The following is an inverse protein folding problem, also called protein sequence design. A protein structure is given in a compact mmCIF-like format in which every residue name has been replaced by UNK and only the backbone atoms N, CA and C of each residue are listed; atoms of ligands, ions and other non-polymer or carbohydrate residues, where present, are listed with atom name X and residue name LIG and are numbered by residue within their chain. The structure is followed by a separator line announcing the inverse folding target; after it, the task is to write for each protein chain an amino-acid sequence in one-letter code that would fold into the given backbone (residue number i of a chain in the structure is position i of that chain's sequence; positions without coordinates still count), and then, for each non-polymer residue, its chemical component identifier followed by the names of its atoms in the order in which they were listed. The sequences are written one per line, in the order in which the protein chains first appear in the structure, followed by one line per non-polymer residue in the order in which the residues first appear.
data_IF_567049056155
#
_entry.id   IF_567049056155
#
_cell.length_a   1.000
_cell.length_b   1.000
_cell.length_c   1.000
_cell.angle_alpha   90.00
_cell.angle_beta   90.00
_cell.angle_gamma   90.00
#
_symmetry.space_group_name_H-M   'P 1'
#
loop_
_entity.id
_entity.type
_entity.pdbx_description
1 polymer ?
#
# COMPACT_ATOMS: atom_id res chain seq x y z
N UNK A 1 -1.25 -10.13 9.42
CA UNK A 1 -0.40 -8.80 8.62
C UNK A 1 -0.88 -8.79 7.15
N UNK A 2 -0.82 -7.30 6.68
CA UNK A 2 -0.97 -7.64 5.25
C UNK A 2 0.23 -7.28 4.85
N UNK A 3 0.17 -8.12 3.49
CA UNK A 3 1.73 -8.28 2.78
C UNK A 3 1.66 -6.71 1.98
N UNK A 4 2.78 -5.80 1.70
CA UNK A 4 2.77 -4.66 0.49
C UNK A 4 3.50 -5.74 -0.20
N UNK A 5 2.68 -5.72 -1.27
CA UNK A 5 4.15 -6.26 -3.04
C UNK A 5 4.68 -5.07 -3.20
N UNK A 6 5.69 -4.73 -3.41
CA UNK A 6 6.54 -3.92 -3.64
C UNK A 6 7.71 -4.06 -4.77
N UNK A 7 7.98 -5.55 -5.32
CA UNK A 7 8.52 -5.89 -6.05
C UNK A 7 8.97 -4.63 -7.37
N UNK A 8 9.70 -4.20 -7.91
CA UNK A 8 9.73 -3.54 -9.10
C UNK A 8 8.89 -2.39 -9.12
N UNK A 9 8.37 -2.00 -7.67
CA UNK A 9 7.59 -0.54 -7.51
C UNK A 9 8.58 1.16 -6.84
N UNK A 10 8.45 1.61 -7.22
CA UNK A 10 9.17 2.91 -6.57
C UNK A 10 8.74 3.49 -5.29
N UNK A 11 9.44 4.74 -4.63
CA UNK A 11 8.91 5.21 -3.65
C UNK A 11 7.61 5.59 -3.35
N UNK A 12 7.17 6.41 -4.74
CA UNK A 12 6.02 6.79 -4.79
C UNK A 12 4.92 6.06 -4.94
N UNK A 13 4.93 5.19 -5.84
CA UNK A 13 3.47 3.95 -5.81
C UNK A 13 3.56 3.41 -4.10
N UNK A 14 4.75 3.27 -3.25
CA UNK A 14 4.93 2.79 -2.05
C UNK A 14 3.96 3.58 -1.34
N UNK A 15 4.46 4.64 -1.07
CA UNK A 15 4.01 5.78 -0.04
C UNK A 15 2.10 5.82 -0.63
N UNK A 16 2.18 6.16 -1.37
CA UNK A 16 0.47 6.26 -2.38
C UNK A 16 -0.56 5.47 -1.98
N UNK A 17 0.09 3.74 -2.16
CA UNK A 17 -1.05 3.12 -1.74
C UNK A 17 -0.78 2.26 -0.50
N UNK A 18 0.11 2.90 0.18
CA UNK A 18 0.26 2.14 1.85
C UNK A 18 -0.60 3.50 2.52
N UNK A 19 -0.58 4.65 2.23
CA UNK A 19 -1.08 5.52 2.96
C UNK A 19 -2.72 5.52 2.38
N UNK A 20 -3.50 4.99 1.40
CA UNK A 20 -4.82 4.86 1.42
C UNK A 20 -5.04 3.91 2.06
N UNK A 21 -4.45 2.61 1.91
CA UNK A 21 -4.90 1.82 2.52
C UNK A 21 -4.79 1.45 4.46
N UNK A 22 -4.29 2.84 4.61
CA UNK A 22 -4.46 3.16 5.89
C UNK A 22 -5.01 3.91 6.40
N UNK A 23 -5.30 5.21 5.68
CA UNK A 23 -6.65 5.70 5.57
C UNK A 23 -8.30 4.73 5.81
N UNK A 24 -8.40 4.15 4.84
CA UNK A 24 -9.16 2.84 4.62
C UNK A 24 -9.34 1.79 6.22
N UNK A 25 -8.14 1.59 6.32
CA UNK A 25 -8.15 0.95 7.74
C UNK A 25 -8.43 1.98 9.26
N UNK A 26 -7.91 3.00 9.27
CA UNK A 26 -8.20 3.65 10.35
C UNK A 26 -9.90 4.38 10.42
N UNK A 27 -10.45 4.43 9.30
CA UNK A 27 -12.04 4.35 8.80
C UNK A 27 -13.08 3.14 9.57
N UNK A 28 -11.93 1.92 9.32
CA UNK A 28 -12.77 0.83 10.06
C UNK A 28 -12.52 0.73 11.37
N UNK A 29 -11.46 0.83 11.74
CA UNK A 29 -11.49 1.11 13.26
C UNK A 29 -11.97 1.86 14.33
N UNK A 30 -11.99 3.66 13.21
CA UNK A 30 -12.83 4.21 13.75
C UNK A 30 -14.17 3.62 14.34
N UNK A 31 -14.98 3.21 12.99
CA UNK A 31 -16.36 2.68 13.02
C UNK A 31 -16.74 1.65 13.99
N UNK A 32 -15.55 0.48 13.92
CA UNK A 32 -15.83 -0.83 14.86
C UNK A 32 -14.88 -0.40 15.94
N UNK A 33 -14.76 0.12 17.17
CA UNK A 33 -13.89 0.80 17.99
C UNK A 33 -14.12 -0.02 18.93
N UNK A 34 -15.57 -1.06 19.05
CA UNK A 34 -15.79 -1.75 20.29
C UNK A 34 -15.03 -2.94 20.05
N UNK A 35 -15.05 -3.33 18.75
CA UNK A 35 -14.30 -4.59 18.20
C UNK A 35 -13.22 -4.62 18.27
N UNK A 36 -12.26 -3.45 17.81
CA UNK A 36 -10.97 -3.42 17.38
C UNK A 36 -10.02 -2.44 17.68
N UNK A 37 -8.97 -2.44 18.14
CA UNK A 37 -7.98 -1.34 18.35
C UNK A 37 -6.86 -1.33 17.45
N UNK A 38 -5.92 -0.34 17.58
CA UNK A 38 -4.62 -0.70 16.60
C UNK A 38 -3.90 -1.26 16.97
N UNK A 39 -2.99 -1.82 16.46
CA UNK A 39 -2.26 -3.13 17.08
C UNK A 39 -0.43 -1.86 17.04
N UNK A 40 -0.31 -1.20 16.51
CA UNK A 40 0.74 0.31 16.55
C UNK A 40 0.42 1.11 17.18
N UNK A 41 1.68 1.42 17.85
CA UNK A 41 1.77 3.00 18.68
C UNK A 41 1.89 4.17 17.75
N UNK A 42 1.86 5.09 17.74
CA UNK A 42 2.06 6.46 17.03
C UNK A 42 0.67 6.59 15.95
N UNK A 43 0.72 7.51 15.24
CA UNK A 43 -0.51 8.00 14.46
C UNK A 43 0.55 8.70 13.31
N UNK A 44 0.49 7.88 11.97
CA UNK A 44 0.96 8.76 11.03
C UNK A 44 0.14 9.91 10.30
N UNK A 45 0.38 10.82 9.82
CA UNK A 45 0.22 11.74 8.99
C UNK A 45 0.92 12.02 7.84
N UNK A 46 0.05 12.43 6.87
CA UNK A 46 -0.16 12.49 5.51
C UNK A 46 -0.06 14.23 5.06
N UNK A 47 1.17 14.46 4.03
CA UNK A 47 0.55 16.02 3.80
C UNK A 47 0.22 15.90 2.02
N UNK A 48 -0.28 14.77 1.96
CA UNK A 48 -0.78 14.80 0.57
C UNK A 48 -2.08 13.53 0.54
N UNK A 49 -3.45 13.41 -0.66
CA UNK A 49 -4.55 12.90 -0.35
C UNK A 49 -3.71 11.66 -1.53
N UNK A 50 -3.89 10.65 -0.61
CA UNK A 50 -3.42 9.38 -1.10
C UNK A 50 -5.07 8.70 -2.61
N UNK A 51 -3.99 8.63 -3.58
CA UNK A 51 -5.51 8.37 -4.58
C UNK A 51 -4.61 6.54 -5.29
N UNK A 52 -4.97 5.74 -5.35
CA UNK A 52 -4.42 4.79 -6.00
C UNK A 52 -4.84 4.49 -7.72
N UNK A 53 -5.61 5.43 -7.98
CA UNK A 53 -6.19 5.26 -9.65
C UNK A 53 -4.92 6.33 -9.65
N UNK A 54 -4.19 7.21 -9.58
CA UNK A 54 -2.88 7.87 -10.03
C UNK A 54 -1.91 7.04 -10.24
N UNK A 55 -1.61 6.57 -9.31
CA UNK A 55 -0.38 5.25 -9.12
C UNK A 55 -0.28 4.48 -10.80
N UNK A 56 0.54 3.54 -10.93
CA UNK A 56 0.59 2.60 -11.91
C UNK A 56 -0.49 1.29 -11.28
N UNK A 57 -1.67 1.72 -12.18
CA UNK A 57 -2.70 0.52 -12.50
C UNK A 57 -3.23 0.44 -13.77
N UNK A 58 -3.96 -0.44 -14.25
CA UNK A 58 -4.52 -0.88 -15.22
C UNK A 58 -5.73 -1.19 -15.26
N UNK A 59 -6.55 -0.75 -14.63
CA UNK A 59 -7.76 -0.94 -14.26
C UNK A 59 -8.08 -1.24 -12.75
N UNK A 60 -8.79 -1.53 -11.97
CA UNK A 60 -8.95 -2.63 -10.47
C UNK A 60 -10.16 -3.97 -11.01
N UNK A 61 -9.97 -4.92 -10.15
CA UNK A 61 -10.47 -5.63 -10.37
C UNK A 61 -11.03 -6.08 -8.88
N UNK A 62 -12.19 -6.96 -8.43
CA UNK A 62 -12.72 -7.89 -7.54
C UNK A 62 -12.06 -9.08 -7.66
N UNK A 63 -11.15 -9.08 -8.67
CA UNK A 63 -10.52 -10.43 -9.05
C UNK A 63 -11.99 -11.73 -8.59
N UNK A 64 -11.83 -12.84 -7.63
CA UNK A 64 -12.63 -13.43 -7.23
C UNK A 64 -13.03 -13.30 -5.88
N UNK A 65 -13.02 -12.26 -5.45
CA UNK A 65 -13.43 -11.93 -3.82
C UNK A 65 -15.14 -11.94 -3.42
N UNK A 66 -15.44 -11.75 -4.50
CA UNK A 66 -17.38 -11.72 -4.84
C UNK A 66 -18.11 -12.72 -5.25
N UNK A 67 -17.01 -13.78 -5.34
CA UNK A 67 -17.63 -15.08 -6.41
C UNK A 67 -16.94 -14.74 -7.95
N UNK A 68 -17.59 -15.29 -8.88
CA UNK A 68 -17.05 -15.16 -10.06
C UNK A 68 -17.02 -13.91 -11.00
N UNK A 69 -15.93 -13.13 -11.29
CA UNK A 69 -15.76 -11.77 -11.93
C UNK A 69 -17.06 -12.10 -13.08
N UNK A 70 -17.48 -10.87 -13.00
CA UNK A 70 -19.05 -10.02 -13.68
C UNK A 70 -17.87 -9.16 -15.14
N UNK A 71 -16.47 -8.70 -14.65
CA UNK A 71 -15.86 -8.08 -15.43
C UNK A 71 -14.49 -8.68 -15.93
N UNK A 72 -13.64 -8.50 -17.18
CA UNK A 72 -12.73 -8.86 -17.41
C UNK A 72 -11.62 -8.34 -17.01
N UNK A 73 -11.13 -9.35 -16.21
CA UNK A 73 -9.39 -9.24 -15.16
C UNK A 73 -9.09 -9.36 -15.88
N UNK A 74 -8.73 -9.34 -17.39
CA UNK A 74 -6.80 -9.10 -18.17
C UNK A 74 -7.17 -7.99 -18.63
N UNK A 75 -5.87 -7.42 -18.76
CA UNK A 75 -5.74 -6.63 -19.69
C UNK A 75 -5.30 -6.42 -20.89
N UNK A 76 -5.93 -6.96 -21.95
CA UNK A 76 -5.47 -7.13 -23.06
C UNK A 76 -4.90 -6.48 -24.08
N UNK A 77 -4.49 -5.27 -24.28
CA UNK A 77 -4.38 -3.97 -24.77
C UNK A 77 -3.15 -3.84 -24.44
N UNK A 78 -2.63 -3.92 -23.22
CA UNK A 78 -1.60 -2.95 -22.58
C UNK A 78 -0.78 -3.81 -21.21
N UNK A 79 0.28 -4.74 -21.08
CA UNK A 79 1.05 -4.06 -19.93
C UNK A 79 1.73 -2.72 -19.44
N UNK A 80 1.41 -1.45 -19.51
CA UNK A 80 1.19 -0.73 -19.56
C UNK A 80 0.64 0.44 -18.41
N UNK A 81 0.88 0.77 -17.54
CA UNK A 81 0.08 1.66 -16.96
C UNK A 81 -0.87 2.37 -17.61
N UNK A 82 -1.79 2.51 -17.83
CA UNK A 82 -3.48 3.73 -18.10
C UNK A 82 -3.38 4.89 -16.98
N UNK A 83 -3.81 4.18 -15.88
CA UNK A 83 -4.32 5.65 -15.02
C UNK A 83 -5.65 6.03 -14.98
N UNK A 84 -6.22 6.86 -14.34
CA UNK A 84 -7.74 7.00 -14.54
C UNK A 84 -8.00 7.96 -15.96
N UNK A 85 -9.27 7.99 -16.44
CA UNK A 85 -9.69 8.54 -17.31
C UNK A 85 -10.11 10.03 -17.29
N UNK A 86 -9.46 11.08 -18.17
CA UNK A 86 -8.93 12.36 -17.33
C UNK A 86 -9.96 13.27 -18.46
N UNK A 87 -9.88 12.97 -20.22
CA UNK A 87 -10.46 13.89 -20.86
C UNK A 87 -10.88 13.30 -22.77
N UNK A 88 -11.94 13.81 -23.08
CA UNK A 88 -12.43 13.33 -24.69
C UNK A 88 -12.08 14.46 -25.17
N UNK A 89 -11.24 14.06 -26.61
CA UNK A 89 -11.13 14.72 -27.51
C UNK A 89 -11.74 15.36 -28.06
N UNK A 90 -12.13 17.19 -28.64
CA UNK A 90 -12.49 17.44 -29.20
C UNK A 90 -12.62 18.20 -30.78
N UNK A 91 -11.22 18.27 -30.63
CA UNK A 91 -10.26 18.62 -31.95
C UNK A 91 -9.17 18.46 -32.16
N UNK A 92 -8.45 18.48 -33.21
CA UNK A 92 -7.00 17.70 -33.06
C UNK A 92 -6.34 19.01 -34.48
N UNK A 93 -5.58 19.29 -33.88
CA UNK A 93 -5.06 20.93 -34.71
C UNK A 93 -3.32 20.12 -34.56
N UNK A 94 -2.63 20.90 -35.75
CA UNK A 94 -1.40 20.68 -35.86
C UNK A 94 -0.59 20.51 -35.15
N UNK A 95 -0.64 21.27 -34.43
CA UNK A 95 0.21 21.43 -32.77
C UNK A 95 -0.41 20.89 -31.48
N UNK A 96 -1.50 21.02 -31.46
CA UNK A 96 -1.97 20.76 -30.57
C UNK A 96 -3.48 20.38 -30.29
N UNK A 97 -3.96 20.05 -29.35
CA UNK A 97 -5.74 19.05 -28.51
C UNK A 97 -6.03 19.86 -27.88
N UNK A 98 -7.76 20.31 -28.84
CA UNK A 98 -8.24 20.75 -27.49
C UNK A 98 -9.66 19.54 -26.92
N UNK A 99 -9.67 19.52 -25.61
CA UNK A 99 -10.02 18.32 -24.90
C UNK A 99 -11.37 19.12 -23.86
N UNK A 100 -12.17 17.77 -23.94
CA UNK A 100 -12.99 18.39 -22.55
C UNK A 100 -12.97 17.41 -21.16
N UNK A 101 -12.38 17.87 -20.37
CA UNK A 101 -12.14 16.94 -18.98
C UNK A 101 -13.28 16.58 -18.74
N UNK A 102 -12.97 15.62 -17.84
CA UNK A 102 -13.99 14.73 -17.22
C UNK A 102 -14.35 15.35 -16.01
N UNK A 103 -15.57 14.85 -14.99
CA UNK A 103 -15.55 15.58 -13.78
C UNK A 103 -14.29 15.25 -12.82
N UNK A 104 -14.18 16.37 -11.89
CA UNK A 104 -13.52 15.81 -10.83
C UNK A 104 -11.87 15.42 -11.07
N UNK A 105 -11.86 15.68 -12.69
CA UNK A 105 -10.26 15.04 -13.08
C UNK A 105 -9.06 16.28 -12.57
N UNK A 106 -8.47 16.29 -11.95
CA UNK A 106 -7.34 17.05 -11.31
C UNK A 106 -6.70 18.14 -12.61
N UNK A 107 -6.45 19.28 -12.58
CA UNK A 107 -5.45 20.03 -13.43
C UNK A 107 -4.25 19.08 -14.39
N UNK A 108 -4.56 18.80 -15.50
CA UNK A 108 -3.45 18.72 -16.39
C UNK A 108 -2.29 20.14 -16.29
N UNK A 109 -1.19 19.09 -16.80
CA UNK A 109 0.12 19.92 -16.81
C UNK A 109 1.56 19.78 -17.67
N UNK A 110 1.82 20.62 -17.81
CA UNK A 110 3.54 19.84 -18.59
C UNK A 110 3.94 19.52 -17.77
N UNK A 111 4.53 18.39 -18.21
CA UNK A 111 4.95 16.83 -17.77
C UNK A 111 4.11 15.74 -17.31
N UNK A 112 3.14 15.65 -17.65
CA UNK A 112 2.16 14.64 -17.71
C UNK A 112 1.85 13.82 -18.63
N UNK A 113 1.81 12.55 -18.47
CA UNK A 113 1.87 11.48 -19.83
C UNK A 113 0.55 11.16 -19.67
N UNK A 114 0.13 11.08 -21.01
CA UNK A 114 -0.85 10.66 -21.52
C UNK A 114 -0.90 9.58 -22.27
N UNK A 115 -2.02 8.43 -22.15
CA UNK A 115 -2.43 7.24 -23.04
C UNK A 115 -3.88 7.27 -23.78
N UNK A 116 -3.87 6.63 -24.59
CA UNK A 116 -5.00 6.15 -25.17
C UNK A 116 -5.14 4.76 -26.15
N UNK A 117 -6.03 4.25 -26.25
CA UNK A 117 -6.67 2.62 -27.06
C UNK A 117 -6.31 3.57 -28.53
N UNK A 118 -5.97 3.04 -29.52
CA UNK A 118 -5.88 4.02 -30.85
C UNK A 118 -6.76 3.00 -31.44
N UNK A 119 -7.50 3.45 -32.73
CA UNK A 119 -8.44 2.86 -33.53
C UNK A 119 -8.52 1.01 -33.59
N UNK A 120 -6.95 0.93 -34.05
CA UNK A 120 -6.21 -0.52 -34.63
C UNK A 120 -6.28 -1.26 -33.30
N UNK A 121 -6.86 -1.10 -31.97
CA UNK A 121 -5.92 -1.45 -30.89
C UNK A 121 -4.97 -1.41 -30.15
N UNK A 122 -3.68 -0.42 -30.77
CA UNK A 122 -2.98 -0.63 -30.45
C UNK A 122 -2.94 0.63 -29.10
N UNK A 123 -2.17 0.16 -27.77
CA UNK A 123 -1.97 1.49 -26.88
C UNK A 123 -1.04 2.39 -27.06
N UNK A 124 -1.36 3.55 -27.15
CA UNK A 124 -0.38 4.32 -27.86
C UNK A 124 0.02 5.48 -26.31
N UNK A 125 0.91 6.65 -26.32
CA UNK A 125 0.87 7.16 -25.14
C UNK A 125 1.81 8.21 -25.85
N UNK A 126 1.37 9.69 -24.98
CA UNK A 126 2.43 10.35 -25.37
C UNK A 126 2.60 11.62 -23.96
N UNK A 127 3.57 12.23 -24.02
CA UNK A 127 3.88 13.56 -22.91
C UNK A 127 3.32 14.79 -23.10
N UNK A 128 3.07 15.42 -22.50
CA UNK A 128 2.34 16.87 -22.35
C UNK A 128 3.48 18.22 -22.19
N UNK A 129 4.18 19.02 -22.88
CA UNK A 129 5.13 20.10 -22.76
C UNK A 129 4.51 21.23 -22.39
N UNK A 130 2.98 21.47 -22.93
CA UNK A 130 2.66 22.97 -22.31
C UNK A 130 0.98 22.43 -22.31
N UNK A 131 0.28 23.14 -21.40
CA UNK A 131 -1.21 23.53 -21.14
C UNK A 131 -1.74 24.72 -21.12
N UNK A 132 -2.80 24.92 -22.06
CA UNK A 132 -3.24 26.35 -21.95
C UNK A 132 -4.55 26.44 -21.30
N UNK A 133 -5.17 27.29 -20.57
CA UNK A 133 -6.95 27.33 -20.39
C UNK A 133 -7.20 26.06 -19.52
N UNK A 134 -6.31 25.23 -19.22
CA UNK A 134 -6.24 23.63 -18.54
C UNK A 134 -7.26 22.98 -19.97
N UNK A 135 -7.05 22.93 -20.81
CA UNK A 135 -7.96 22.35 -21.99
C UNK A 135 -7.41 22.32 -23.10
N UNK A 136 -6.34 23.44 -23.50
CA UNK A 136 -5.91 23.76 -24.94
C UNK A 136 -4.15 22.60 -24.78
N UNK A 137 -3.85 21.15 -25.07
CA UNK A 137 -2.77 20.49 -24.92
C UNK A 137 -1.68 20.99 -25.81
N UNK A 138 -0.66 20.76 -26.08
CA UNK A 138 0.64 20.97 -26.82
C UNK A 138 1.29 19.37 -25.94
N UNK A 139 0.94 18.82 -27.02
CA UNK A 139 1.93 17.03 -26.47
C UNK A 139 3.47 17.54 -27.40
N UNK A 140 4.31 17.00 -26.38
CA UNK A 140 5.81 16.39 -27.23
C UNK A 140 6.41 16.57 -28.60
N UNK A 141 5.31 15.32 -29.10
CA UNK A 141 5.62 15.03 -30.38
C UNK A 141 3.98 14.72 -30.29
N UNK A 142 3.15 15.32 -31.63
CA UNK A 142 1.46 15.43 -31.92
C UNK A 142 1.47 13.81 -32.11
N UNK A 143 0.71 12.95 -31.58
CA UNK A 143 -0.10 12.19 -31.32
C UNK A 143 -1.07 11.67 -32.62
N UNK A 144 -1.35 10.61 -33.49
CA UNK A 144 -2.10 10.62 -34.26
C UNK A 144 -4.01 10.03 -33.41
N UNK A 145 -4.43 10.76 -33.34
CA UNK A 145 -5.09 10.68 -32.58
C UNK A 145 -6.87 11.85 -33.33
N UNK A 146 -8.05 10.87 -33.25
CA UNK A 146 -9.57 11.46 -33.93
C UNK A 146 -10.07 12.05 -32.21
N UNK A 147 -10.82 13.05 -32.93
CA UNK A 147 -12.18 13.73 -31.82
C UNK A 147 -12.80 12.43 -31.30
N UNK A 148 -13.27 12.97 -30.20
CA UNK A 148 -14.07 11.66 -29.64
C UNK A 148 -13.08 10.93 -28.71
N UNK A 149 -11.52 10.43 -29.21
CA UNK A 149 -10.92 9.42 -28.52
C UNK A 149 -10.35 10.31 -27.14
N UNK A 150 -10.66 8.98 -25.92
CA UNK A 150 -10.80 8.87 -24.66
C UNK A 150 -9.43 8.61 -24.18
N UNK A 151 -8.95 9.78 -23.27
CA UNK A 151 -7.67 10.23 -22.56
C UNK A 151 -7.50 9.99 -21.40
N UNK A 152 -6.35 8.88 -21.06
CA UNK A 152 -6.22 8.50 -19.63
C UNK A 152 -4.68 9.04 -19.16
N UNK A 153 -4.72 9.20 -17.86
CA UNK A 153 -3.27 10.09 -17.58
C UNK A 153 -2.47 8.74 -16.70
N UNK A 154 -1.52 8.50 -17.97
CA UNK A 154 -0.74 7.60 -17.10
C UNK A 154 0.47 8.37 -16.50
N UNK A 155 0.65 9.00 -16.39
CA UNK A 155 1.74 9.64 -15.59
C UNK A 155 1.50 11.17 -14.59
N UNK A 156 1.17 11.21 -13.44
CA UNK A 156 0.69 12.68 -12.94
C UNK A 156 1.87 13.19 -12.55
N UNK A 157 2.53 14.54 -13.41
CA UNK A 157 3.80 14.65 -13.34
C UNK A 157 3.78 15.43 -11.20
N UNK A 158 2.50 16.62 -10.83
CA UNK A 158 2.95 17.02 -9.91
C UNK A 158 2.80 15.99 -8.58
N UNK A 159 1.81 14.58 -8.75
CA UNK A 159 1.67 13.94 -7.63
C UNK A 159 3.10 13.08 -7.55
N UNK A 160 3.95 12.98 -8.29
CA UNK A 160 5.36 12.26 -8.69
C UNK A 160 5.98 13.22 -8.05
N UNK A 161 6.16 14.76 -8.28
CA UNK A 161 7.12 15.85 -7.64
C UNK A 161 6.83 15.72 -6.07
N UNK A 162 5.57 15.69 -5.58
CA UNK A 162 5.12 15.85 -4.35
C UNK A 162 5.43 14.61 -3.47
N UNK A 163 5.39 13.04 -3.97
CA UNK A 163 5.80 12.18 -4.04
C UNK A 163 7.26 12.00 -3.43
N UNK A 164 7.98 12.49 -4.14
CA UNK A 164 9.52 12.72 -3.97
C UNK A 164 9.99 13.41 -3.40
N UNK A 165 9.26 13.71 -1.95
CA UNK A 165 9.82 14.76 -0.92
C UNK A 165 9.59 13.97 0.47
N UNK A 166 9.66 13.96 1.05
CA UNK A 166 9.20 13.66 2.34
C UNK A 166 8.21 14.31 2.37
N UNK A 167 6.71 13.47 2.66
CA UNK A 167 5.38 13.45 2.49
C UNK A 167 4.16 12.50 3.84
N UNK A 168 5.40 11.74 4.97
CA UNK A 168 4.47 11.05 5.92
C UNK A 168 5.38 11.39 7.20
N UNK A 169 4.71 11.77 8.15
CA UNK A 169 5.69 11.72 9.62
C UNK A 169 4.60 10.74 10.25
N UNK A 170 5.38 10.02 11.35
CA UNK A 170 4.91 9.53 12.55
C UNK A 170 5.05 9.74 14.08
N UNK A 171 4.15 10.16 14.61
CA UNK A 171 4.05 10.57 15.93
C UNK A 171 3.37 9.98 16.91
N UNK A 172 4.24 10.02 17.97
CA UNK A 172 3.62 9.29 19.37
C UNK A 172 3.46 10.45 20.56
N UNK A 173 1.39 10.03 20.71
CA UNK A 173 0.84 10.99 21.68
C UNK A 173 1.67 10.41 22.69
N UNK A 174 1.86 12.45 23.25
CA UNK A 174 2.49 12.43 25.23
C UNK A 174 1.54 13.20 25.61
N UNK A 175 1.32 12.59 26.99
CA UNK A 175 1.09 13.58 27.97
C UNK A 175 1.56 14.29 29.30
N UNK A 176 2.02 15.45 29.06
CA UNK A 176 2.55 16.15 30.37
C UNK A 176 1.77 16.78 31.27
N UNK A 177 2.37 16.41 32.51
CA UNK A 177 1.62 17.02 33.69
C UNK A 177 3.14 17.96 34.23
N UNK A 178 2.74 19.14 34.43
CA UNK A 178 4.04 19.97 35.23
C UNK A 178 3.03 20.38 36.75
N UNK A 179 3.92 19.85 37.61
CA UNK A 179 3.10 19.91 38.80
C UNK A 179 3.95 20.57 40.05
N UNK A 180 4.21 21.83 41.15
CA UNK A 180 4.68 22.32 42.34
C UNK A 180 4.93 21.36 43.06
N UNK A 181 5.65 20.94 43.80
CA UNK A 181 6.16 19.99 44.90
C UNK A 181 6.94 21.20 45.61
N UNK A 182 7.12 20.24 47.00
CA UNK A 182 7.64 21.08 48.13
C UNK A 182 9.15 21.68 48.02
N UNK A 183 9.78 21.07 46.90
CA UNK A 183 11.05 21.59 46.89
C UNK A 183 11.44 21.92 45.27
N UNK A 184 10.38 21.93 44.25
CA UNK A 184 10.11 23.02 43.18
C UNK A 184 9.31 22.16 42.34
N UNK A 185 9.27 21.50 41.21
CA UNK A 185 8.41 21.43 40.23
C UNK A 185 8.90 19.62 39.64
N UNK A 186 7.68 19.13 39.43
CA UNK A 186 7.85 17.74 38.45
C UNK A 186 7.47 18.24 37.18
N UNK A 187 8.00 17.60 36.50
CA UNK A 187 7.69 17.43 34.63
C UNK A 187 7.37 15.66 34.65
N UNK A 188 6.14 15.27 34.59
CA UNK A 188 6.13 13.94 34.41
C UNK A 188 5.61 13.92 32.70
N UNK A 189 6.34 13.01 32.15
CA UNK A 189 5.63 12.60 30.87
C UNK A 189 5.09 10.89 30.65
N UNK A 190 4.03 11.27 29.88
CA UNK A 190 3.36 9.50 29.75
C UNK A 190 2.89 9.34 28.24
N UNK A 191 3.57 8.74 27.84
CA UNK A 191 3.15 8.16 26.42
C UNK A 191 2.12 7.24 26.41
N UNK A 192 1.18 7.06 24.83
CA UNK A 192 0.01 6.45 24.65
C UNK A 192 0.32 4.59 24.82
N UNK A 193 1.82 4.55 25.12
CA UNK A 193 1.79 3.26 25.63
C UNK A 193 1.37 2.76 27.18
N UNK A 194 1.46 3.69 27.69
CA UNK A 194 1.65 4.30 29.79
C UNK A 194 2.54 4.43 29.63
N UNK A 195 3.58 4.41 29.24
CA UNK A 195 5.06 4.55 29.96
C UNK A 195 5.49 6.00 30.07
N UNK A 196 5.68 6.18 31.86
CA UNK A 196 5.41 7.31 32.43
C UNK A 196 7.14 7.76 33.35
N UNK A 197 7.29 8.74 33.09
CA UNK A 197 8.81 8.71 34.03
C UNK A 197 8.20 10.67 34.58
N UNK A 198 8.57 10.59 35.35
CA UNK A 198 8.87 11.99 36.41
C UNK A 198 10.24 12.33 36.55
N UNK A 199 10.60 13.82 36.19
CA UNK A 199 11.42 14.60 36.82
C UNK A 199 11.21 15.65 37.24
N UNK A 200 11.85 15.51 38.85
CA UNK A 200 11.57 16.54 40.07
C UNK A 200 13.02 17.08 39.46
N UNK A 201 12.70 18.64 40.07
CA UNK A 201 14.04 20.05 39.41
C UNK A 201 13.41 20.85 40.44
N UNK A 202 14.63 21.38 41.46
CA UNK A 202 14.51 22.26 42.20
C UNK A 202 14.66 23.58 41.59
N UNK A 203 13.68 24.20 42.00
CA UNK A 203 13.31 25.86 41.39
C UNK A 203 12.37 26.86 42.19
N UNK A 204 12.45 27.77 42.54
CA UNK A 204 11.97 29.00 43.11
C UNK A 204 10.04 28.93 43.29
N UNK A 205 9.54 28.71 43.76
CA UNK A 205 8.29 29.10 43.63
C UNK A 205 8.09 30.58 43.53
N UNK A 206 8.26 31.16 42.81
CA UNK A 206 7.75 32.88 42.17
C UNK A 206 6.47 33.08 41.72
N UNK A 207 5.32 33.67 42.51
CA UNK A 207 4.34 34.05 42.20
C UNK A 207 4.69 34.45 40.99
N UNK A 208 3.79 34.53 39.89
CA UNK A 208 3.12 35.23 38.30
C UNK A 208 2.76 35.96 38.34
N UNK A 209 3.28 37.26 38.12
CA UNK A 209 2.22 38.82 37.99
C UNK A 209 1.33 38.81 37.00
N UNK A 210 1.30 37.89 35.72
CA UNK A 210 -0.17 37.24 34.60
C UNK A 210 0.04 35.82 34.53
N UNK A 211 -0.98 35.45 34.35
CA UNK A 211 -1.41 33.47 34.08
C UNK A 211 0.22 33.35 33.13
N UNK A 212 0.85 32.33 33.37
CA UNK A 212 2.03 31.75 32.71
C UNK A 212 1.57 30.50 31.79
N UNK A 213 0.01 30.05 31.76
CA UNK A 213 -0.45 28.76 31.47
C UNK A 213 -0.23 28.60 30.07
N UNK A 214 -0.25 29.36 29.12
CA UNK A 214 -0.06 29.64 27.47
C UNK A 214 1.13 29.83 27.15
N UNK A 215 2.10 30.13 27.92
CA UNK A 215 3.91 30.34 27.63
C UNK A 215 4.30 29.23 28.25
N UNK A 216 3.78 28.16 29.60
CA UNK A 216 4.27 27.21 29.64
C UNK A 216 3.77 25.83 28.98
N UNK A 217 2.58 26.03 28.38
CA UNK A 217 1.88 24.76 27.38
C UNK A 217 2.27 24.85 26.22
N UNK A 218 2.78 26.27 25.43
CA UNK A 218 3.61 26.67 24.25
C UNK A 218 5.24 25.85 24.62
N UNK A 219 5.69 26.25 25.48
CA UNK A 219 7.13 25.60 25.95
C UNK A 219 7.52 24.61 25.69
N UNK A 220 6.10 23.39 26.74
CA UNK A 220 6.28 22.25 26.76
C UNK A 220 6.11 21.75 25.60
N UNK A 221 4.69 22.23 24.49
CA UNK A 221 4.90 21.31 23.46
C UNK A 221 5.39 21.46 22.34
N UNK A 222 6.97 22.24 22.36
CA UNK A 222 8.09 22.10 21.29
C UNK A 222 8.18 20.81 21.36
N UNK A 223 8.61 19.76 20.30
CA UNK A 223 8.74 18.60 20.73
C UNK A 223 9.48 17.86 19.28
N UNK A 224 10.01 19.40 18.37
CA UNK A 224 10.07 18.80 17.03
C UNK A 224 11.09 18.54 16.44
N UNK A 225 12.28 18.00 17.03
CA UNK A 225 12.94 16.61 16.84
C UNK A 225 13.05 15.61 17.20
N UNK A 226 12.23 15.07 17.94
CA UNK A 226 11.58 13.81 18.93
C UNK A 226 10.22 13.05 17.81
N UNK A 227 10.45 11.94 18.09
CA UNK A 227 9.18 11.41 17.86
C UNK A 227 8.04 11.08 18.39
N UNK A 228 7.76 12.80 19.50
CA UNK A 228 6.58 12.60 20.31
C UNK A 228 5.75 13.65 19.91
N UNK A 229 4.38 13.94 20.17
CA UNK A 229 3.60 15.18 19.96
C UNK A 229 2.90 15.06 20.88
N UNK A 230 2.99 16.51 21.28
CA UNK A 230 1.94 16.76 22.66
C UNK A 230 0.17 16.75 22.79
N UNK A 231 -0.23 15.62 23.42
CA UNK A 231 -1.47 15.24 23.03
C UNK A 231 -2.28 16.46 24.38
N UNK A 232 -1.64 15.86 25.84
CA UNK A 232 -2.31 17.12 26.64
C UNK A 232 -1.05 17.57 27.73
N UNK A 233 -1.44 18.52 28.22
CA UNK A 233 -0.37 19.17 28.75
C UNK A 233 -1.36 19.91 30.16
N UNK A 234 -1.09 19.59 31.80
CA UNK A 234 -1.60 19.60 32.61
C UNK A 234 -0.85 20.48 33.60
N UNK A 235 -0.99 21.65 34.31
CA UNK A 235 -0.44 22.77 35.38
C UNK A 235 -1.19 22.67 36.10
N UNK A 236 -0.64 22.14 37.36
CA UNK A 236 -1.03 21.64 38.87
C UNK A 236 -0.13 22.46 40.01
N UNK A 237 -0.33 23.76 40.37
CA UNK A 237 -1.40 24.61 40.18
C UNK A 237 -1.35 25.13 38.69
N UNK A 238 -2.71 25.73 38.24
CA UNK A 238 -2.52 26.03 37.13
C UNK A 238 -2.23 27.77 36.83
N UNK A 239 -1.26 28.16 36.25
CA UNK A 239 -0.89 29.80 35.95
C UNK A 239 -0.63 30.23 36.87
N UNK A 240 -0.09 29.43 38.22
CA UNK A 240 0.58 30.45 39.38
C UNK A 240 2.19 30.69 39.35
N UNK A 241 2.43 30.09 38.84
CA UNK A 241 4.23 30.16 38.93
C UNK A 241 4.50 30.73 37.84
N UNK A 242 5.85 31.63 38.32
CA UNK A 242 6.84 31.83 36.82
C UNK A 242 7.77 30.88 37.01
N UNK A 243 7.89 30.30 35.69
CA UNK A 243 8.90 29.35 35.35
C UNK A 243 9.90 30.05 34.21
N UNK A 244 11.22 30.54 34.30
CA UNK A 244 11.58 30.86 32.71
C UNK A 244 11.88 29.11 31.59
N UNK A 245 11.43 30.05 30.40
CA UNK A 245 11.12 29.40 29.16
C UNK A 245 12.57 28.70 28.73
N UNK A 246 13.70 28.65 29.33
CA UNK A 246 14.89 28.11 29.46
C UNK A 246 14.64 26.87 30.25
N UNK A 247 14.36 27.04 31.35
CA UNK A 247 14.19 25.95 32.40
C UNK A 247 13.66 24.83 32.07
N UNK A 248 11.74 25.30 31.77
CA UNK A 248 10.93 24.78 31.25
C UNK A 248 11.37 23.82 30.00
N UNK A 249 12.51 24.38 29.11
CA UNK A 249 12.96 23.65 27.54
C UNK A 249 13.71 22.99 28.24
N UNK A 250 14.84 23.40 29.03
CA UNK A 250 15.92 22.37 29.52
C UNK A 250 15.62 20.81 30.33
N UNK A 251 14.69 21.00 31.26
CA UNK A 251 13.81 19.90 31.80
C UNK A 251 12.64 19.40 30.86
N UNK A 252 12.12 19.97 29.87
CA UNK A 252 11.36 19.20 28.84
C UNK A 252 12.63 18.07 28.13
N UNK A 253 13.69 18.74 27.85
CA UNK A 253 14.79 17.63 26.70
C UNK A 253 15.23 16.71 27.78
N UNK A 254 15.12 17.02 29.14
CA UNK A 254 15.67 16.00 30.22
C UNK A 254 14.31 14.78 30.66
N UNK A 255 13.49 15.08 30.68
CA UNK A 255 12.29 14.63 30.76
C UNK A 255 11.79 13.53 29.05
N UNK A 256 12.06 13.95 28.23
CA UNK A 256 12.30 13.17 26.80
C UNK A 256 13.29 12.22 26.95
N UNK A 257 14.59 12.61 27.10
CA UNK A 257 15.98 11.69 27.51
C UNK A 257 15.36 10.67 28.17
N UNK A 258 15.03 10.64 29.32
CA UNK A 258 14.35 9.91 30.30
C UNK A 258 13.17 8.17 30.09
N UNK A 259 11.84 9.54 29.26
CA UNK A 259 11.17 8.53 28.44
C UNK A 259 11.85 7.72 26.97
N UNK A 260 12.49 7.86 26.88
CA UNK A 260 13.24 7.39 25.72
C UNK A 260 14.34 6.27 26.46
N UNK A 261 14.80 6.64 27.30
CA UNK A 261 15.84 5.49 27.71
C UNK A 261 14.49 4.53 28.84
N UNK A 262 13.55 4.58 28.80
CA UNK A 262 12.41 4.20 29.91
C UNK A 262 11.83 2.75 28.58
N UNK A 263 11.88 3.58 27.59
CA UNK A 263 11.47 3.00 26.23
C UNK A 263 12.09 2.00 25.61
N UNK A 264 13.46 2.14 25.61
CA UNK A 264 14.64 1.07 24.82
C UNK A 264 14.71 0.29 26.03
N UNK A 265 14.63 0.40 27.92
CA UNK A 265 14.94 -0.65 28.25
C UNK A 265 13.48 -1.46 28.70
N UNK A 266 12.45 -1.20 28.16
CA UNK A 266 10.89 -1.36 28.40
C UNK A 266 10.75 -2.39 27.00
N UNK A 267 11.45 -2.27 25.92
CA UNK A 267 11.53 -2.65 24.71
C UNK A 267 11.37 -4.91 25.00
N UNK A 268 10.12 -5.40 24.47
CA UNK A 268 10.67 -6.94 24.63
C UNK A 268 9.98 -7.38 23.18
N UNK A 269 11.15 -7.76 22.66
CA UNK A 269 10.77 -8.81 21.80
C UNK A 269 9.52 -9.62 21.55
N UNK A 270 9.03 -9.52 20.85
CA UNK A 270 7.43 -10.56 21.20
C UNK A 270 8.04 -11.61 20.95
N UNK A 271 7.96 -12.90 21.67
CA UNK A 271 8.50 -14.25 21.93
C UNK A 271 7.44 -14.77 20.38
N UNK A 272 8.79 -15.39 19.47
CA UNK A 272 8.36 -16.70 19.01
C UNK A 272 6.85 -17.11 19.19
N UNK A 273 5.94 -17.40 18.60
CA UNK A 273 4.79 -18.17 18.77
C UNK A 273 5.66 -19.58 18.97
N UNK A 274 4.84 -20.54 20.05
CA UNK A 274 5.31 -21.95 19.87
C UNK A 274 4.65 -22.51 18.63
N UNK A 275 5.21 -23.28 17.59
CA UNK A 275 4.39 -23.94 16.79
C UNK A 275 3.22 -25.02 17.31
N UNK A 276 2.14 -25.02 16.90
CA UNK A 276 1.24 -25.98 17.12
C UNK A 276 1.48 -26.98 16.26
N UNK A 277 2.15 -28.18 16.39
CA UNK A 277 2.69 -29.42 16.50
C UNK A 277 1.79 -30.26 15.44
N UNK A 278 0.73 -30.54 16.50
CA UNK A 278 -0.62 -31.35 16.28
C UNK A 278 -1.66 -30.63 15.29
N UNK A 279 -1.64 -29.23 15.17
CA UNK A 279 -2.57 -28.81 13.98
C UNK A 279 -1.52 -28.86 12.85
N UNK A 280 -0.35 -28.46 13.34
CA UNK A 280 0.57 -28.87 11.91
C UNK A 280 0.61 -29.87 11.15
N UNK A 281 0.75 -31.28 11.85
CA UNK A 281 0.41 -32.50 11.30
C UNK A 281 -1.22 -32.48 10.62
N UNK A 282 -1.96 -32.06 11.58
CA UNK A 282 -3.39 -32.68 10.88
C UNK A 282 -3.58 -31.84 9.61
N UNK A 283 -2.93 -30.30 9.11
CA UNK A 283 -3.00 -29.60 8.22
C UNK A 283 -2.30 -29.99 7.06
N UNK A 284 -1.11 -30.89 7.69
CA UNK A 284 0.00 -31.41 6.63
C UNK A 284 -0.74 -32.09 5.63
N UNK A 285 -0.69 -32.04 4.44
CA UNK A 285 -0.88 -33.10 3.12
C UNK A 285 -0.12 -34.48 3.22
N UNK A 286 -0.83 -36.00 3.31
CA UNK A 286 -0.06 -36.93 3.38
C UNK A 286 1.40 -36.99 2.19
N UNK A 287 0.74 -36.36 0.60
CA UNK A 287 1.88 -36.44 -0.09
C UNK A 287 1.92 -34.65 -0.61
N UNK A 288 3.15 -34.59 -0.47
CA UNK A 288 3.68 -33.30 -1.38
C UNK A 288 4.12 -33.79 -2.68
N UNK A 289 3.49 -33.05 -3.77
CA UNK A 289 4.05 -32.92 -5.42
C UNK A 289 4.93 -31.89 -5.62
N UNK A 290 5.56 -32.18 -6.51
CA UNK A 290 6.77 -31.13 -7.11
C UNK A 290 7.00 -29.85 -6.66
N UNK A 291 5.20 -28.72 -6.71
CA UNK A 291 4.79 -27.88 -6.66
C UNK A 291 5.15 -27.39 -5.34
N UNK A 292 4.87 -28.05 -4.41
CA UNK A 292 5.57 -27.36 -2.86
C UNK A 292 6.88 -27.15 -2.75
N UNK A 293 8.00 -27.28 -3.93
CA UNK A 293 8.87 -26.72 -3.86
C UNK A 293 10.11 -26.85 -2.80
N UNK A 294 10.13 -28.02 -2.98
CA UNK A 294 10.86 -28.42 -1.63
C UNK A 294 12.33 -29.06 -2.47
N UNK A 295 13.04 -27.50 -2.14
CA UNK A 295 14.27 -27.59 -3.09
C UNK A 295 15.95 -27.68 -1.91
N UNK A 296 15.49 -28.19 -0.82
CA UNK A 296 16.71 -28.44 0.50
C UNK A 296 16.31 -29.65 1.41
N UNK A 297 17.16 -30.34 1.54
CA UNK A 297 17.21 -31.41 3.03
C UNK A 297 16.33 -30.58 3.93
N UNK A 298 16.74 -28.97 4.79
CA UNK A 298 15.40 -28.70 5.92
C UNK A 298 14.30 -28.64 5.45
N UNK A 299 13.65 -28.47 4.62
CA UNK A 299 12.49 -28.11 3.76
C UNK A 299 11.80 -29.54 3.76
N UNK A 300 12.69 -30.68 3.34
CA UNK A 300 11.86 -31.73 3.16
C UNK A 300 11.64 -32.39 4.51
N UNK A 301 12.83 -32.45 5.38
CA UNK A 301 13.31 -32.69 6.76
C UNK A 301 11.93 -32.23 7.83
N UNK A 302 11.11 -30.98 7.09
CA UNK A 302 10.27 -30.25 8.62
C UNK A 302 8.83 -30.71 7.78
N UNK A 303 8.71 -31.08 6.87
CA UNK A 303 7.40 -31.83 5.74
C UNK A 303 6.98 -32.90 6.61
N UNK A 304 8.00 -33.89 6.74
CA UNK A 304 8.37 -35.39 7.25
C UNK A 304 7.96 -35.14 8.36
N UNK A 305 8.92 -34.60 9.46
CA UNK A 305 8.46 -34.88 10.59
C UNK A 305 7.12 -33.86 11.22
N UNK A 306 6.40 -33.24 10.02
CA UNK A 306 5.42 -32.52 10.29
C UNK A 306 3.77 -33.79 10.11
N UNK A 307 4.09 -34.50 9.34
CA UNK A 307 3.27 -35.65 8.91
C UNK A 307 2.69 -35.93 7.02
N UNK A 308 3.80 -35.69 7.00
CA UNK A 308 3.82 -36.02 5.34
C UNK A 308 4.94 -37.23 5.03
N UNK A 309 4.09 -38.12 4.57
CA UNK A 309 4.60 -39.30 4.20
C UNK A 309 5.33 -39.68 2.98
N UNK A 310 5.04 -38.81 1.93
CA UNK A 310 6.16 -39.18 0.73
C UNK A 310 5.79 -36.98 0.76
N UNK A 311 7.15 -36.87 -0.40
CA UNK A 311 7.48 -35.50 -0.69
C UNK A 311 8.40 -35.74 -1.86
N UNK A 312 7.75 -34.86 -2.79
CA UNK A 312 8.62 -34.56 -4.42
C UNK A 312 9.76 -33.68 -4.38
N UNK A 313 10.52 -33.59 -4.95
CA UNK A 313 11.42 -32.55 -5.06
C UNK A 313 11.15 -31.22 -5.72
N UNK A 314 12.02 -30.54 -5.38
CA UNK A 314 11.16 -29.22 -6.69
C UNK A 314 11.70 -29.44 -8.00
N UNK A 315 10.84 -29.01 -8.72
CA UNK A 315 10.94 -28.86 -10.25
C UNK A 315 12.61 -29.07 -11.10
N UNK A 316 13.22 -27.80 -10.48
CA UNK A 316 14.72 -27.46 -10.33
C UNK A 316 15.35 -28.79 -10.03
N UNK A 317 15.16 -29.95 -9.21
CA UNK A 317 16.12 -30.51 -9.12
C UNK A 317 16.33 -31.90 -9.64
N UNK A 318 14.89 -32.18 -9.55
CA UNK A 318 14.32 -33.21 -10.66
C UNK A 318 12.81 -32.76 -11.42
N UNK A 319 13.29 -33.17 -13.01
CA UNK A 319 11.88 -32.71 -13.23
C UNK A 319 10.90 -34.78 -13.32
N UNK A 320 9.44 -34.40 -13.02
CA UNK A 320 9.10 -35.42 -12.81
C UNK A 320 8.40 -36.22 -14.21
N UNK A 321 8.44 -37.55 -14.35
CA UNK A 321 8.57 -38.08 -15.39
C UNK A 321 6.84 -38.36 -16.08
N UNK A 322 6.28 -37.71 -15.77
CA UNK A 322 4.67 -36.85 -15.94
C UNK A 322 4.48 -36.52 -17.52
N UNK A 323 3.84 -37.43 -18.65
CA UNK A 323 3.54 -36.66 -19.82
C UNK A 323 3.06 -35.18 -20.05
N UNK A 324 2.27 -35.01 -19.01
CA UNK A 324 1.59 -33.29 -18.74
C UNK A 324 1.93 -32.45 -17.35
N UNK A 325 3.20 -32.32 -17.93
CA UNK A 325 3.59 -31.09 -16.48
C UNK A 325 2.78 -29.96 -16.41
N UNK A 326 1.89 -29.79 -15.12
CA UNK A 326 1.19 -28.86 -15.23
C UNK A 326 1.82 -27.44 -14.09
N UNK A 327 2.36 -26.48 -14.53
CA UNK A 327 3.35 -25.52 -14.24
C UNK A 327 2.91 -24.58 -13.26
N UNK A 328 1.02 -24.02 -13.55
CA UNK A 328 0.57 -23.24 -13.00
C UNK A 328 -1.23 -23.66 -12.97
N UNK A 329 -1.59 -23.79 -11.65
CA UNK A 329 -2.85 -23.84 -11.70
C UNK A 329 -3.81 -22.41 -11.43
N UNK A 330 -5.17 -22.27 -12.08
CA UNK A 330 -5.54 -20.52 -11.89
C UNK A 330 -6.75 -20.84 -11.76
N UNK A 331 -7.34 -19.61 -11.45
CA UNK A 331 -9.23 -19.34 -11.53
C UNK A 331 -9.05 -18.51 -12.58
N UNK A 332 -8.26 -17.32 -12.80
CA UNK A 332 -8.63 -17.13 -14.38
C UNK A 332 -8.19 -17.86 -15.33
N UNK A 333 -9.32 -17.85 -16.77
CA UNK A 333 -9.71 -18.98 -17.42
C UNK A 333 -9.69 -17.83 -18.94
N UNK A 334 -8.30 -18.08 -19.61
CA UNK A 334 -8.99 -17.36 -20.87
C UNK A 334 -10.04 -17.78 -21.75
N UNK A 335 -10.17 -19.00 -21.48
CA UNK A 335 -11.66 -18.73 -22.15
C UNK A 335 -12.87 -18.08 -21.92
N UNK A 336 -12.89 -18.01 -20.46
CA UNK A 336 -13.93 -16.73 -20.37
C UNK A 336 -13.40 -15.52 -20.58
N UNK A 337 -12.38 -14.94 -20.40
CA UNK A 337 -11.85 -13.83 -20.88
C UNK A 337 -12.13 -13.32 -22.88
N UNK A 338 -11.93 -14.40 -23.50
CA UNK A 338 -12.74 -14.57 -24.82
C UNK A 338 -14.24 -15.02 -24.85
N UNK A 339 -14.98 -15.17 -24.14
CA UNK A 339 -16.23 -15.15 -24.33
C UNK A 339 -16.56 -17.09 -24.74
N UNK A 340 -15.74 -17.82 -24.99
CA UNK A 340 -15.51 -18.68 -25.02
C UNK A 340 -15.47 -19.95 -23.83
N UNK A 341 -16.50 -19.49 -22.79
CA UNK A 341 -16.84 -20.39 -21.32
C UNK A 341 -18.23 -21.52 -21.78
N UNK A 342 -17.70 -22.33 -21.61
CA UNK A 342 -18.54 -23.88 -22.20
C UNK A 342 -19.72 -24.02 -20.94
N UNK A 343 -19.67 -23.22 -19.54
CA UNK A 343 -20.71 -23.58 -18.76
C UNK A 343 -21.43 -21.97 -18.97
N UNK A 344 -21.41 -20.60 -20.06
CA UNK A 344 -21.96 -19.61 -19.89
C UNK A 344 -22.23 -18.91 -21.00
N UNK A 345 -21.28 -19.19 -23.08
CA UNK A 345 -21.60 -19.04 -23.74
C UNK A 345 -21.98 -20.02 -24.88
N UNK A 346 -22.45 -21.22 -24.76
CA UNK A 346 -23.29 -22.17 -25.36
C UNK A 346 -22.56 -22.51 -26.54
N UNK A 347 -22.61 -22.62 -27.61
CA UNK A 347 -22.45 -23.09 -28.98
C UNK A 347 -21.23 -22.72 -29.49
N UNK A 348 -21.19 -20.99 -29.05
CA UNK A 348 -19.79 -20.33 -29.51
C UNK A 348 -18.70 -20.83 -28.88
N UNK A 349 -18.94 -21.37 -27.38
CA UNK A 349 -17.71 -22.02 -26.72
C UNK A 349 -17.52 -23.21 -27.55
N UNK A 350 -18.40 -24.20 -28.03
CA UNK A 350 -17.83 -25.64 -28.35
C UNK A 350 -17.75 -25.85 -29.96
N UNK A 351 -17.63 -24.50 -30.63
CA UNK A 351 -17.04 -24.07 -32.03
C UNK A 351 -15.71 -23.64 -32.27
N UNK A 352 -15.58 -23.49 -31.24
CA UNK A 352 -13.80 -22.71 -30.88
C UNK A 352 -13.01 -23.65 -31.39
N UNK A 353 -12.11 -23.24 -31.78
CA UNK A 353 -10.76 -24.04 -32.03
C UNK A 353 -9.85 -24.27 -30.57
N UNK A 354 -9.55 -25.57 -30.75
CA UNK A 354 -8.96 -26.01 -29.27
C UNK A 354 -7.61 -26.92 -29.78
N UNK A 355 -6.87 -27.43 -29.44
CA UNK A 355 -6.32 -26.74 -27.98
C UNK A 355 -5.61 -25.07 -28.18
N UNK A 356 -6.35 -24.27 -27.35
CA UNK A 356 -5.94 -23.67 -26.88
C UNK A 356 -4.18 -23.44 -26.08
N UNK A 357 -3.46 -22.19 -26.61
CA UNK A 357 -1.92 -22.08 -25.76
C UNK A 357 -1.70 -20.64 -25.75
N UNK A 358 -0.71 -20.66 -24.74
CA UNK A 358 -0.53 -19.03 -24.60
C UNK A 358 1.09 -19.12 -25.88
N UNK A 359 1.07 -18.24 -26.46
CA UNK A 359 2.52 -17.73 -27.24
C UNK A 359 3.38 -17.00 -26.63
N UNK A 360 4.56 -17.17 -26.44
CA UNK A 360 5.55 -16.09 -26.45
C UNK A 360 6.34 -15.68 -27.30
N UNK A 361 6.75 -14.57 -27.62
CA UNK A 361 7.70 -13.75 -28.63
C UNK A 361 8.59 -14.53 -29.06
N UNK A 362 9.49 -15.08 -28.38
CA UNK A 362 10.34 -16.53 -28.54
C UNK A 362 10.10 -17.84 -29.49
N UNK A 363 8.41 -17.53 -29.66
CA UNK A 363 8.27 -19.02 -30.39
C UNK A 363 7.49 -20.42 -29.33
N UNK A 364 8.21 -20.20 -27.82
CA UNK A 364 7.57 -21.15 -26.91
C UNK A 364 5.93 -21.40 -27.09
N UNK A 365 5.39 -22.56 -27.00
CA UNK A 365 3.83 -22.58 -26.61
C UNK A 365 3.58 -23.54 -25.86
N UNK A 366 2.75 -22.93 -24.66
CA UNK A 366 2.40 -23.43 -23.24
C UNK A 366 0.81 -23.58 -23.65
N UNK A 367 0.55 -25.34 -23.75
CA UNK A 367 -0.79 -26.07 -23.59
C UNK A 367 -1.89 -25.27 -22.97
N UNK A 368 -3.27 -25.17 -22.80
CA UNK A 368 -3.88 -25.07 -21.35
C UNK A 368 -4.91 -25.99 -21.72
N UNK A 369 -4.67 -26.26 -20.57
CA UNK A 369 -6.23 -27.16 -20.08
C UNK A 369 -7.24 -26.80 -18.68
N UNK A 370 -8.49 -26.79 -19.47
CA UNK A 370 -9.33 -26.36 -19.13
C UNK A 370 -10.13 -27.45 -18.02
N UNK A 371 -10.05 -27.24 -16.34
CA UNK A 371 -11.17 -27.73 -15.52
C UNK A 371 -12.21 -27.10 -15.30
N UNK A 372 -13.24 -27.50 -16.01
CA UNK A 372 -14.48 -26.62 -15.91
C UNK A 372 -15.21 -26.77 -14.77
N UNK A 373 -14.94 -28.01 -14.65
CA UNK A 373 -15.83 -28.60 -12.85
C UNK A 373 -15.50 -27.19 -12.12
N UNK A 374 -14.02 -27.16 -11.68
CA UNK A 374 -13.40 -26.51 -10.58
C UNK A 374 -13.40 -25.09 -11.22
N UNK A 375 -14.05 -24.51 -12.27
CA UNK A 375 -13.75 -23.16 -13.07
C UNK A 375 -12.26 -22.70 -12.72
N UNK A 376 -11.02 -23.95 -13.15
CA UNK A 376 -9.87 -23.63 -12.96
C UNK A 376 -9.38 -23.71 -14.93
N UNK A 377 -8.23 -23.57 -14.80
CA UNK A 377 -7.25 -23.23 -16.07
C UNK A 377 -5.80 -23.95 -15.40
N UNK A 378 -5.20 -24.75 -16.31
CA UNK A 378 -3.71 -25.37 -16.35
C UNK A 378 -3.26 -24.99 -17.34
N UNK A 379 -1.65 -24.41 -17.11
CA UNK A 379 -0.67 -24.01 -18.12
C UNK A 379 0.15 -25.11 -17.85
N UNK A 380 0.33 -25.75 -19.13
CA UNK A 380 1.42 -26.77 -18.89
C UNK A 380 2.88 -26.38 -19.90
N UNK A 381 3.77 -27.04 -19.26
CA UNK A 381 4.81 -26.97 -19.64
C UNK A 381 5.14 -27.31 -21.32
N UNK A 382 5.94 -26.29 -21.71
CA UNK A 382 6.15 -26.30 -23.44
C UNK A 382 6.46 -27.95 -23.99
N UNK A 383 5.86 -28.50 -24.88
CA UNK A 383 6.28 -29.63 -25.64
C UNK A 383 6.98 -29.88 -26.04
#
# INVERSE_FOLDING_TARGET
SFKIEGRLKDVNYVKNVTAFYRQRIDEILSRRSQDFCRASAGRVTCDFTPDVARSFNRGFTDYFLHGSPHRSIASFHTPKAIGPAVAKVKNVATRSLTVSLLPNTPPLQAGDGLCFLAPDGTFRGFRLNRVENGTTLFPASMPSLQPGTMLHRSLDHAMELTLARPTAERRLALDMTLQATGAGFSLSLTDELGRSVPCSFPHPHQEARTSQSEAVRRTLSRLGDTIYEARTIRLLPDGTHFIPASVLTSWRREAVRSLEEVTARSHRAEPAGSPNRELLKQRMPAALPFSANISNAFSREFHLAHGASSVEPALELQRPEKDALVLMTRRHCIRRELGLCLLRDGEKAREAKEPLSLSLPDGRRFPLRFLCKSCEMQVLAPQ
#
